data_IF_181669898204
#
_entry.id   IF_181669898204
#
_cell.length_a   1.000
_cell.length_b   1.000
_cell.length_c   1.000
_cell.angle_alpha   90.00
_cell.angle_beta   90.00
_cell.angle_gamma   90.00
#
_symmetry.space_group_name_H-M   'P 1'
#
loop_
_entity.id
_entity.type
_entity.pdbx_description
1 polymer ?
#
# COMPACT_ATOMS: atom_id res chain seq x y z
N UNK A 1 -30.16 -7.38 -9.05
CA UNK A 1 -28.90 -6.75 -8.79
C UNK A 1 -27.90 -7.44 -7.90
N UNK A 2 -27.04 -8.02 -8.02
CA UNK A 2 -25.95 -9.00 -8.07
C UNK A 2 -25.73 -8.64 -6.47
N UNK A 3 -25.32 -9.35 -5.31
CA UNK A 3 -24.86 -9.16 -3.90
C UNK A 3 -23.48 -8.58 -4.20
N UNK A 4 -22.51 -8.63 -4.82
CA UNK A 4 -21.32 -8.11 -4.81
C UNK A 4 -21.44 -6.42 -5.37
N UNK A 5 -22.32 -6.21 -6.30
CA UNK A 5 -22.94 -5.30 -6.69
C UNK A 5 -22.99 -3.73 -5.76
N UNK A 6 -24.38 -4.75 -5.05
CA UNK A 6 -25.13 -4.10 -3.61
C UNK A 6 -24.60 -3.19 -2.46
N UNK A 7 -22.90 -4.33 -2.18
CA UNK A 7 -21.64 -4.09 -1.16
C UNK A 7 -21.21 -3.20 -1.77
N UNK A 8 -20.59 -2.66 -3.00
CA UNK A 8 -19.94 -1.83 -3.61
C UNK A 8 -20.54 -0.66 -3.72
N UNK A 9 -21.85 -0.28 -3.41
CA UNK A 9 -23.09 0.79 -3.40
C UNK A 9 -22.68 1.35 -2.12
N UNK A 10 -22.71 0.21 -1.19
CA UNK A 10 -22.25 0.46 0.27
C UNK A 10 -20.56 1.25 1.07
N UNK A 11 -19.81 0.37 -0.01
CA UNK A 11 -19.11 1.16 0.34
C UNK A 11 -18.35 2.24 -0.70
N UNK A 12 -18.50 2.46 -1.25
CA UNK A 12 -18.03 3.53 -2.46
C UNK A 12 -19.25 4.82 -1.98
N UNK A 13 -18.62 6.07 -2.10
CA UNK A 13 -19.64 6.90 -2.29
C UNK A 13 -20.16 7.17 -3.21
N UNK A 14 -21.27 8.11 -2.80
CA UNK A 14 -22.44 8.22 -4.24
C UNK A 14 -21.70 8.39 -5.75
N UNK A 15 -20.70 9.61 -5.54
CA UNK A 15 -19.73 9.51 -6.85
C UNK A 15 -18.96 8.80 -6.92
N UNK A 16 -18.11 7.61 -6.48
CA UNK A 16 -17.41 7.20 -7.28
C UNK A 16 -18.20 5.41 -7.18
N UNK A 17 -19.07 5.49 -6.76
CA UNK A 17 -20.54 4.73 -7.46
C UNK A 17 -20.86 4.99 -8.56
N UNK A 18 -20.56 6.00 -8.47
CA UNK A 18 -21.17 6.29 -10.12
C UNK A 18 -20.66 6.16 -11.50
N UNK A 19 -18.93 6.79 -11.04
CA UNK A 19 -17.64 6.46 -11.64
C UNK A 19 -17.88 5.05 -12.01
N UNK A 20 -17.90 4.56 -11.17
CA UNK A 20 -17.94 2.94 -10.94
C UNK A 20 -18.45 2.16 -12.15
N UNK A 21 -20.14 2.14 -11.85
CA UNK A 21 -20.96 2.43 -13.11
C UNK A 21 -20.75 2.47 -14.53
N UNK A 22 -19.76 3.81 -14.49
CA UNK A 22 -19.58 4.47 -15.46
C UNK A 22 -18.68 3.49 -16.68
N UNK A 23 -18.09 2.96 -15.62
CA UNK A 23 -16.54 2.59 -16.10
C UNK A 23 -16.46 0.84 -16.39
N UNK A 24 -17.40 0.45 -15.46
CA UNK A 24 -17.77 -1.06 -15.23
C UNK A 24 -19.19 -1.90 -15.51
N UNK A 25 -20.06 -0.66 -15.36
CA UNK A 25 -21.57 -1.03 -15.07
C UNK A 25 -21.65 -1.98 -13.82
N UNK A 26 -22.83 -2.90 -14.28
CA UNK A 26 -23.30 -4.08 -13.27
C UNK A 26 -22.30 -4.90 -13.14
N UNK A 27 -20.93 -5.15 -13.95
CA UNK A 27 -20.07 -6.13 -14.08
C UNK A 27 -19.54 -6.83 -12.86
N UNK A 28 -20.16 -8.02 -12.12
CA UNK A 28 -19.76 -8.72 -10.53
C UNK A 28 -18.52 -9.41 -10.40
N UNK A 29 -17.79 -9.29 -11.24
CA UNK A 29 -16.49 -9.64 -11.86
C UNK A 29 -15.47 -8.56 -11.17
N UNK A 30 -15.93 -7.33 -11.79
CA UNK A 30 -15.15 -5.87 -11.39
C UNK A 30 -15.74 -5.50 -10.07
N UNK A 31 -16.92 -5.93 -9.84
CA UNK A 31 -17.45 -5.65 -8.20
C UNK A 31 -16.64 -6.35 -7.24
N UNK A 32 -16.05 -7.87 -7.28
CA UNK A 32 -15.42 -8.41 -6.67
C UNK A 32 -14.24 -8.70 -6.14
N UNK A 33 -13.61 -7.93 -7.32
CA UNK A 33 -11.95 -7.79 -7.06
C UNK A 33 -11.95 -6.24 -6.36
N UNK A 34 -12.71 -5.19 -6.72
CA UNK A 34 -12.62 -3.97 -5.98
C UNK A 34 -13.27 -5.04 -4.36
N UNK A 35 -14.28 -5.22 -3.77
CA UNK A 35 -14.38 -5.76 -2.52
C UNK A 35 -13.22 -6.13 -1.94
N UNK A 36 -12.72 -7.01 -2.53
CA UNK A 36 -11.35 -7.77 -2.19
C UNK A 36 -10.20 -6.62 -1.80
N UNK A 37 -9.83 -6.08 -2.90
CA UNK A 37 -9.08 -4.35 -2.29
C UNK A 37 -9.49 -3.81 -1.28
N UNK A 38 -10.89 -3.23 -0.81
CA UNK A 38 -10.96 -2.91 0.31
C UNK A 38 -10.73 -3.67 1.52
N UNK A 39 -11.19 -4.67 1.49
CA UNK A 39 -10.70 -5.58 2.62
C UNK A 39 -9.77 -5.86 2.45
N UNK A 40 -8.67 -5.49 1.80
CA UNK A 40 -7.08 -5.81 2.59
C UNK A 40 -6.57 -3.91 2.37
N UNK A 41 -7.17 -3.01 1.91
CA UNK A 41 -6.87 -1.78 2.42
C UNK A 41 -7.63 -1.10 3.20
N UNK A 42 -8.59 -1.49 4.11
CA UNK A 42 -9.71 -0.92 4.64
C UNK A 42 -10.07 0.63 3.84
N UNK A 43 -11.47 0.68 4.60
CA UNK A 43 -11.95 1.81 3.97
C UNK A 43 -11.79 2.94 4.56
N UNK A 44 -10.89 4.13 3.39
CA UNK A 44 -11.00 4.96 3.61
C UNK A 44 -12.09 6.02 3.56
N UNK A 45 -12.65 6.87 4.40
CA UNK A 45 -14.17 7.91 4.29
C UNK A 45 -14.33 8.43 3.09
N UNK A 46 -12.84 9.03 2.22
CA UNK A 46 -12.95 9.61 1.09
C UNK A 46 -12.89 8.79 -0.21
N UNK A 47 -12.67 7.50 0.02
CA UNK A 47 -12.75 6.67 -0.67
C UNK A 47 -11.70 6.75 -2.08
N UNK A 48 -10.62 7.54 -1.71
CA UNK A 48 -9.47 7.53 -2.03
C UNK A 48 -8.84 6.43 -2.87
N UNK A 49 -8.43 5.23 -2.41
CA UNK A 49 -8.20 4.36 -3.29
C UNK A 49 -9.04 3.96 -4.33
N UNK A 50 -10.08 4.37 -4.68
CA UNK A 50 -11.27 4.10 -5.81
C UNK A 50 -10.77 5.35 -6.89
N UNK A 51 -10.49 6.45 -6.33
CA UNK A 51 -9.94 7.47 -7.01
C UNK A 51 -8.43 7.34 -7.64
N UNK A 52 -7.60 7.27 -6.51
CA UNK A 52 -5.85 6.73 -7.32
C UNK A 52 -6.14 5.82 -8.38
N UNK A 53 -6.96 4.36 -8.83
CA UNK A 53 -6.59 3.20 -9.23
C UNK A 53 -7.85 3.46 -10.27
N UNK A 54 -8.32 4.65 -10.87
CA UNK A 54 -9.09 4.70 -11.73
C UNK A 54 -9.28 6.33 -12.11
N UNK A 55 -8.01 7.40 -11.71
CA UNK A 55 -8.05 8.44 -12.20
C UNK A 55 -6.92 8.02 -13.67
N UNK A 56 -6.37 9.35 -14.12
CA UNK A 56 -5.93 9.38 -15.49
C UNK A 56 -4.35 9.22 -15.28
N UNK A 57 -4.10 9.59 -14.09
CA UNK A 57 -2.48 9.56 -13.68
C UNK A 57 -1.74 8.14 -12.81
N UNK A 58 -2.50 7.26 -12.85
CA UNK A 58 -2.23 6.17 -12.98
C UNK A 58 -0.99 5.76 -13.00
N UNK A 59 -0.02 5.96 -14.19
CA UNK A 59 1.50 5.54 -14.54
C UNK A 59 2.45 6.20 -13.25
N UNK A 60 2.20 7.32 -12.91
CA UNK A 60 3.13 8.46 -12.76
C UNK A 60 3.25 7.85 -10.96
N UNK A 61 1.89 7.80 -10.27
CA UNK A 61 1.74 7.46 -9.29
C UNK A 61 2.27 6.20 -8.37
N UNK A 62 2.00 5.32 -9.08
CA UNK A 62 2.33 3.69 -9.10
C UNK A 62 4.15 3.59 -9.37
N UNK A 63 4.48 4.55 -10.46
CA UNK A 63 5.85 4.63 -10.22
C UNK A 63 7.08 5.32 -9.09
N UNK A 64 6.45 6.34 -8.64
CA UNK A 64 6.55 7.26 -7.89
C UNK A 64 6.71 6.47 -6.32
N UNK A 65 5.74 5.75 -5.65
CA UNK A 65 5.49 4.56 -5.09
C UNK A 65 7.17 3.42 -4.84
N UNK A 66 7.09 3.22 -6.47
CA UNK A 66 7.78 2.23 -6.47
C UNK A 66 9.51 2.64 -6.24
N UNK A 67 9.35 3.96 -6.16
CA UNK A 67 10.62 4.64 -6.21
C UNK A 67 10.96 5.07 -4.75
N UNK A 68 9.88 5.18 -4.30
CA UNK A 68 9.82 4.94 -3.03
C UNK A 68 10.33 3.99 -2.05
N UNK A 69 9.55 2.97 -2.40
CA UNK A 69 9.90 1.47 -1.57
C UNK A 69 11.67 1.18 -2.40
N UNK A 70 11.94 1.65 -3.35
CA UNK A 70 13.39 0.94 -3.67
C UNK A 70 14.24 1.74 -2.99
N UNK A 71 14.08 3.44 -2.68
CA UNK A 71 14.90 4.15 -1.88
C UNK A 71 14.77 3.88 -0.54
N UNK A 72 13.50 3.51 0.32
CA UNK A 72 13.30 2.91 1.38
C UNK A 72 14.33 1.55 1.68
N UNK A 73 14.17 0.78 0.90
CA UNK A 73 15.25 -0.55 1.00
C UNK A 73 16.75 -0.18 1.21
N UNK A 74 16.88 0.69 0.48
CA UNK A 74 18.33 1.28 0.32
C UNK A 74 18.74 1.90 1.26
N UNK A 75 18.27 2.77 2.15
CA UNK A 75 17.82 3.31 3.71
C UNK A 75 17.87 2.31 5.04
N UNK A 76 17.36 1.01 4.33
CA UNK A 76 17.39 0.10 5.93
C UNK A 76 18.48 -0.64 5.81
N UNK A 77 19.13 -1.15 4.19
CA UNK A 77 20.21 -1.93 4.20
C UNK A 77 21.49 -0.44 4.81
N UNK A 78 21.40 0.43 4.78
CA UNK A 78 22.38 1.62 5.09
C UNK A 78 22.28 1.29 7.12
N UNK A 79 20.95 1.55 7.25
CA UNK A 79 21.17 1.03 8.59
C UNK A 79 21.45 -0.03 9.30
N UNK A 80 20.97 -1.08 8.34
CA UNK A 80 21.93 -2.16 8.88
C UNK A 80 23.39 -2.22 8.99
N UNK A 81 24.16 -1.92 7.87
CA UNK A 81 24.98 -1.86 7.85
C UNK A 81 26.25 -1.00 9.36
N UNK A 82 25.40 0.50 9.77
CA UNK A 82 25.42 0.90 10.85
C UNK A 82 25.23 -0.33 11.99
N UNK A 83 24.40 -0.42 12.19
CA UNK A 83 24.15 -1.42 13.63
C UNK A 83 25.18 -2.55 13.53
N UNK A 84 25.70 -3.56 12.08
CA UNK A 84 26.56 -4.53 12.24
C UNK A 84 27.89 -3.32 12.65
N UNK A 85 28.29 -2.30 12.15
CA UNK A 85 29.35 -1.75 12.89
C UNK A 85 29.75 -1.35 14.48
N UNK A 86 28.44 -0.83 14.72
CA UNK A 86 28.28 -0.51 15.94
C UNK A 86 28.12 -2.34 17.19
N UNK A 87 27.69 -2.78 16.73
CA UNK A 87 27.49 -4.30 17.51
C UNK A 87 28.77 -4.55 17.57
N UNK A 88 29.89 -4.59 16.35
CA UNK A 88 31.71 -4.91 16.50
C UNK A 88 32.21 -4.63 17.07
N UNK A 89 32.20 -3.05 17.13
CA UNK A 89 33.07 -2.00 17.95
C UNK A 89 32.59 -2.01 19.99
N UNK A 90 31.41 -2.27 19.82
CA UNK A 90 31.29 -3.09 21.06
C UNK A 90 31.32 -4.83 21.70
N UNK A 91 31.49 -5.28 20.65
CA UNK A 91 31.94 -6.26 20.82
C UNK A 91 33.70 -6.71 20.92
N UNK A 92 34.44 -5.72 20.41
CA UNK A 92 35.61 -5.45 20.77
C UNK A 92 36.42 -4.63 21.58
N UNK A 93 35.23 -3.39 22.18
CA UNK A 93 35.29 -2.80 23.36
C UNK A 93 35.10 -4.13 24.67
N UNK A 94 33.94 -5.03 24.53
CA UNK A 94 33.98 -5.71 26.18
C UNK A 94 35.30 -6.60 26.04
N UNK A 95 35.61 -7.21 24.86
CA UNK A 95 37.16 -7.97 25.01
C UNK A 95 38.10 -7.26 25.78
N UNK A 96 38.20 -6.33 25.30
CA UNK A 96 39.29 -5.43 25.86
C UNK A 96 39.18 -5.09 27.18
N UNK A 97 37.89 -5.12 27.94
CA UNK A 97 37.26 -4.89 29.16
C UNK A 97 37.35 -6.30 30.04
N UNK A 98 37.71 -7.43 29.59
CA UNK A 98 37.92 -8.83 30.02
C UNK A 98 36.13 -9.25 30.44
N UNK A 99 35.15 -8.53 29.86
CA UNK A 99 33.89 -8.72 29.85
C UNK A 99 33.37 -10.15 29.01
N UNK A 100 33.74 -10.32 27.52
CA UNK A 100 34.18 -11.28 27.00
C UNK A 100 34.99 -12.01 26.96
#
# INVERSE_FOLDING_TARGET
MHPDIIAIKHILTRKNYKKFLEMYGADEKEARRWLAVYHKLGRDEENRAFEMFTGEEKPEALKSIDELIELNKKKIEKLERIKRGIFYRLVDKLAKEGKI
#
